data_IF_276793428517
#
_entry.id   IF_276793428517
#
_cell.length_a   1.000
_cell.length_b   1.000
_cell.length_c   1.000
_cell.angle_alpha   90.00
_cell.angle_beta   90.00
_cell.angle_gamma   90.00
#
_symmetry.space_group_name_H-M   'P 1'
#
loop_
_entity.id
_entity.type
_entity.pdbx_description
1 polymer ?
#
# COMPACT_ATOMS: atom_id res chain seq x y z
N UNK A 1 -6.70 27.41 18.86
CA UNK A 1 -6.89 27.00 18.33
C UNK A 1 -6.35 25.41 17.75
N UNK A 2 -7.49 24.06 17.80
CA UNK A 2 -7.54 22.82 17.74
C UNK A 2 -6.99 22.66 15.93
N UNK A 3 -6.46 21.82 15.76
CA UNK A 3 -5.86 21.03 14.58
C UNK A 3 -6.11 19.57 14.20
N UNK A 4 -7.04 19.68 13.29
CA UNK A 4 -8.05 18.21 13.55
C UNK A 4 -6.90 16.95 12.58
N UNK A 5 -5.76 17.21 11.88
CA UNK A 5 -5.17 16.74 10.97
C UNK A 5 -4.86 15.65 11.13
N UNK A 6 -4.57 15.24 12.68
CA UNK A 6 -4.96 13.57 13.20
C UNK A 6 -6.04 13.06 13.53
N UNK A 7 -7.00 13.95 13.98
CA UNK A 7 -8.04 13.40 14.21
C UNK A 7 -9.31 12.85 12.53
N UNK A 8 -8.66 14.03 11.31
CA UNK A 8 -8.94 13.05 10.35
C UNK A 8 -8.67 11.87 10.29
N UNK A 9 -7.14 11.82 10.09
CA UNK A 9 -6.32 10.61 10.16
C UNK A 9 -6.49 9.39 10.63
N UNK A 10 -6.99 9.16 11.73
CA UNK A 10 -7.96 8.65 12.86
C UNK A 10 -8.97 7.94 12.46
N UNK A 11 -9.44 8.23 11.22
CA UNK A 11 -10.65 8.34 10.61
C UNK A 11 -10.21 7.11 9.05
N UNK A 12 -9.26 6.80 9.12
CA UNK A 12 -8.79 6.00 7.70
C UNK A 12 -9.26 4.63 8.73
N UNK A 13 -9.56 3.96 9.33
CA UNK A 13 -10.01 2.69 10.05
C UNK A 13 -11.18 2.47 9.42
N UNK A 14 -12.04 3.57 8.91
CA UNK A 14 -13.45 3.59 8.54
C UNK A 14 -13.77 3.53 6.93
N UNK A 15 -12.47 3.58 6.01
CA UNK A 15 -12.60 3.85 5.21
C UNK A 15 -12.07 1.85 4.79
N UNK A 16 -13.23 1.32 3.95
CA UNK A 16 -13.36 -0.27 3.26
C UNK A 16 -12.82 -0.14 2.44
N UNK A 17 -12.01 -1.18 2.53
CA UNK A 17 -11.26 -1.20 0.68
C UNK A 17 -11.96 -2.73 0.56
N UNK A 18 -12.24 -2.84 -1.07
CA UNK A 18 -12.68 -3.83 -1.61
C UNK A 18 -14.23 -3.72 -1.63
N UNK A 19 -14.90 -2.75 -1.50
CA UNK A 19 -15.89 -2.43 -0.78
C UNK A 19 -16.69 -2.87 -2.21
N UNK A 20 -16.55 -3.49 -3.34
CA UNK A 20 -17.31 -3.60 -4.20
C UNK A 20 -17.40 -5.59 -4.40
N UNK A 21 -16.58 -5.96 -3.67
CA UNK A 21 -16.82 -7.54 -3.15
C UNK A 21 -16.79 -8.29 -1.94
N UNK A 22 -17.17 -9.44 -2.21
CA UNK A 22 -17.41 -9.67 -0.64
C UNK A 22 -16.31 -10.37 -0.29
N UNK A 23 -15.87 -10.00 0.90
CA UNK A 23 -14.55 -10.05 2.11
C UNK A 23 -15.17 -11.18 2.81
N UNK A 24 -13.72 -12.31 3.02
CA UNK A 24 -13.78 -12.78 3.96
C UNK A 24 -13.88 -12.49 5.20
N UNK A 25 -12.32 -11.28 5.47
CA UNK A 25 -12.46 -10.47 6.32
C UNK A 25 -12.55 -9.20 5.76
N UNK A 26 -12.93 -8.25 6.09
CA UNK A 26 -13.17 -7.05 5.39
C UNK A 26 -11.64 -5.79 6.28
N UNK A 27 -11.01 -5.51 5.55
CA UNK A 27 -9.77 -4.71 5.24
C UNK A 27 -10.27 -2.83 5.35
N UNK A 28 -9.35 -2.37 6.06
CA UNK A 28 -9.48 -0.67 5.61
C UNK A 28 -8.23 -0.18 5.31
N UNK A 29 -7.85 1.14 5.51
CA UNK A 29 -6.70 1.59 4.93
C UNK A 29 -5.58 2.08 6.24
N UNK A 30 -6.59 2.06 7.12
CA UNK A 30 -4.96 1.65 8.52
C UNK A 30 -4.80 0.34 8.81
N UNK A 31 -5.04 -0.49 8.52
CA UNK A 31 -4.86 -1.83 8.43
C UNK A 31 -3.67 -2.13 6.95
N UNK A 32 -3.85 -1.51 5.74
CA UNK A 32 -3.97 -2.15 4.96
C UNK A 32 -2.20 -1.01 4.85
N UNK A 33 -2.26 0.53 5.31
CA UNK A 33 -0.95 1.10 5.34
C UNK A 33 -0.45 0.82 5.86
N UNK A 34 -0.50 -0.02 7.27
CA UNK A 34 0.74 -0.24 7.90
C UNK A 34 1.28 -1.79 7.40
N UNK A 35 0.40 -2.47 6.77
CA UNK A 35 0.80 -3.54 6.06
C UNK A 35 2.33 -3.07 4.67
N UNK A 36 1.75 -2.04 4.03
CA UNK A 36 2.20 -1.44 3.28
C UNK A 36 3.40 -0.76 3.67
N UNK A 37 3.69 -0.26 4.83
CA UNK A 37 4.88 0.43 5.22
C UNK A 37 5.89 -0.60 6.32
N UNK A 38 5.14 -1.76 6.16
CA UNK A 38 6.38 -2.47 6.70
C UNK A 38 6.95 -3.61 5.74
N UNK A 39 6.35 -3.97 4.47
CA UNK A 39 6.62 -4.35 3.19
C UNK A 39 7.56 -2.98 2.44
N UNK A 40 7.38 -1.94 2.58
CA UNK A 40 7.90 -0.80 1.37
C UNK A 40 9.36 -0.90 2.42
N UNK A 41 9.44 -0.58 3.87
CA UNK A 41 10.30 -0.83 4.42
C UNK A 41 11.59 -2.18 4.28
N UNK A 42 10.46 -3.62 4.34
CA UNK A 42 11.94 -4.43 3.66
C UNK A 42 12.35 -4.52 2.88
N UNK A 43 12.18 -4.03 1.34
CA UNK A 43 12.30 -3.57 0.03
C UNK A 43 12.49 -3.10 0.64
N UNK A 44 13.08 -1.45 0.79
CA UNK A 44 14.08 -0.88 0.79
C UNK A 44 15.49 -1.10 1.81
N UNK A 45 15.80 -2.04 2.78
CA UNK A 45 16.61 -2.61 2.74
C UNK A 45 16.89 -3.44 2.12
N UNK A 46 16.46 -4.44 1.61
CA UNK A 46 16.79 -5.09 0.79
C UNK A 46 17.73 -4.71 -0.27
N UNK A 47 17.06 -3.32 -0.89
CA UNK A 47 17.86 -2.12 -1.81
C UNK A 47 18.82 -1.72 -1.17
N UNK A 48 19.02 -1.50 -0.16
CA UNK A 48 19.92 -0.72 0.14
C UNK A 48 21.22 -1.72 0.69
N UNK A 49 20.58 -2.85 1.38
CA UNK A 49 21.84 -3.88 2.12
C UNK A 49 22.33 -4.73 0.79
N UNK A 50 21.51 -5.60 0.00
CA UNK A 50 21.85 -6.12 -1.40
C UNK A 50 22.29 -5.68 -2.52
N UNK A 51 21.86 -4.64 -2.49
CA UNK A 51 21.78 -3.97 -3.86
C UNK A 51 22.78 -2.82 -3.83
N UNK A 52 23.16 -2.07 -2.54
CA UNK A 52 23.60 -0.69 -2.85
C UNK A 52 23.10 0.57 -3.18
N UNK A 53 21.77 0.52 -3.18
CA UNK A 53 21.07 1.30 -3.84
C UNK A 53 20.75 2.54 -3.00
N UNK A 54 21.13 3.66 -3.14
CA UNK A 54 20.82 5.10 -2.35
C UNK A 54 19.16 5.20 -2.15
N UNK A 55 19.10 4.80 -0.88
CA UNK A 55 17.55 4.74 -0.32
C UNK A 55 17.23 5.21 0.96
N UNK A 56 16.58 5.74 1.91
CA UNK A 56 16.23 6.17 3.10
C UNK A 56 14.99 5.17 3.82
N UNK A 57 15.29 3.76 4.16
CA UNK A 57 13.84 2.90 4.63
C UNK A 57 13.27 3.53 5.47
N UNK A 58 13.54 4.20 6.41
CA UNK A 58 12.74 5.40 7.10
C UNK A 58 12.12 6.37 6.80
N UNK A 59 12.42 6.67 5.72
CA UNK A 59 11.89 7.60 4.98
C UNK A 59 10.49 7.02 3.69
N UNK A 60 11.31 5.69 3.41
CA UNK A 60 10.32 4.85 2.52
C UNK A 60 8.91 4.73 3.61
N UNK A 61 9.50 4.19 4.71
CA UNK A 61 8.24 3.74 6.31
C UNK A 61 7.41 5.08 5.88
N UNK A 62 7.57 6.21 6.33
CA UNK A 62 7.04 7.61 6.19
C UNK A 62 5.91 7.64 5.07
N UNK A 63 6.63 7.71 4.23
CA UNK A 63 5.95 7.71 2.81
C UNK A 63 5.18 7.00 2.71
N UNK A 64 5.39 5.00 2.90
CA UNK A 64 4.09 4.60 3.21
C UNK A 64 3.32 4.37 3.82
N UNK A 65 3.49 5.01 5.30
CA UNK A 65 2.20 5.57 6.12
C UNK A 65 1.17 6.54 5.82
N UNK A 66 1.70 7.35 4.76
CA UNK A 66 0.61 8.25 4.56
C UNK A 66 0.00 8.14 3.26
N UNK A 67 0.81 7.00 2.32
CA UNK A 67 0.33 6.63 1.00
C UNK A 67 -1.11 7.04 0.60
N UNK A 68 -2.37 6.76 1.31
CA UNK A 68 -3.37 6.29 1.19
C UNK A 68 -4.07 7.43 2.07
N UNK A 69 -3.63 8.11 2.84
CA UNK A 69 -3.82 9.55 3.72
C UNK A 69 -5.02 10.27 3.09
N UNK A 70 -5.03 10.63 1.78
CA UNK A 70 -5.93 11.46 1.68
C UNK A 70 -7.31 10.57 0.99
N UNK A 71 -7.38 9.70 0.91
CA UNK A 71 -8.78 8.83 1.11
C UNK A 71 -9.74 9.11 2.15
N UNK A 72 -9.38 9.80 3.28
CA UNK A 72 -10.16 9.90 4.35
C UNK A 72 -11.11 10.67 3.78
N UNK A 73 -10.46 11.64 3.06
CA UNK A 73 -11.52 13.12 2.23
C UNK A 73 -12.21 11.97 0.86
N UNK A 74 -11.81 11.28 0.39
CA UNK A 74 -12.22 10.68 -1.03
C UNK A 74 -13.03 9.63 -1.04
N UNK A 75 -12.84 8.61 0.17
CA UNK A 75 -13.11 7.32 0.57
C UNK A 75 -12.23 6.61 -0.62
N UNK A 76 -12.10 5.14 -0.45
CA UNK A 76 -11.21 4.23 -1.04
C UNK A 76 -12.40 4.09 -2.72
N UNK A 77 -11.55 4.72 -3.82
CA UNK A 77 -11.90 3.91 -4.93
C UNK A 77 -11.68 2.89 -5.72
N UNK A 78 -12.52 1.95 -5.71
CA UNK A 78 -11.73 0.92 -6.53
C UNK A 78 -11.32 1.38 -7.60
N UNK A 79 -9.74 0.62 -8.30
CA UNK A 79 -9.27 0.29 -9.21
C UNK A 79 -9.94 0.96 -11.02
N UNK A 80 -11.01 -0.21 -10.96
CA UNK A 80 -11.75 0.02 -12.48
C UNK A 80 -12.59 1.44 -12.54
N UNK A 81 -12.57 2.21 -11.62
CA UNK A 81 -13.31 3.48 -11.57
C UNK A 81 -12.22 4.55 -11.57
N UNK A 82 -11.00 4.46 -10.85
CA UNK A 82 -9.99 5.33 -11.20
C UNK A 82 -9.40 5.60 -12.36
N UNK A 83 -9.24 4.24 -13.58
CA UNK A 83 -8.98 3.88 -14.84
C UNK A 83 -9.56 4.14 -16.01
N UNK A 84 -10.99 4.10 -15.67
CA UNK A 84 -11.88 4.21 -16.82
C UNK A 84 -12.15 5.33 -17.67
N UNK A 85 -11.81 6.32 -17.93
CA UNK A 85 -11.26 6.99 -18.78
C UNK A 85 -9.79 8.01 -18.77
N UNK A 86 -9.11 8.64 -19.97
CA UNK A 86 -8.23 9.60 -19.24
C UNK A 86 -8.74 10.93 -19.05
N UNK A 87 -10.09 11.26 -19.25
CA UNK A 87 -10.60 12.68 -18.39
C UNK A 87 -10.97 12.02 -17.31
N UNK A 88 -11.93 10.77 -16.24
CA UNK A 88 -11.78 10.54 -15.57
C UNK A 88 -10.48 10.49 -14.79
N UNK A 89 -9.69 10.05 -14.87
CA UNK A 89 -8.14 10.39 -14.46
C UNK A 89 -7.58 11.45 -14.20
N UNK A 90 -7.61 12.45 -15.05
CA UNK A 90 -7.30 13.71 -14.53
C UNK A 90 -8.06 14.48 -13.67
N UNK A 91 -9.52 14.23 -13.37
CA UNK A 91 -10.55 14.19 -12.76
C UNK A 91 -9.71 13.99 -11.39
N UNK A 92 -9.55 12.37 -10.94
CA UNK A 92 -9.11 11.99 -10.15
C UNK A 92 -7.97 12.66 -8.96
N UNK A 93 -6.64 12.86 -9.95
CA UNK A 93 -5.55 13.48 -10.07
C UNK A 93 -6.00 14.97 -9.34
N UNK A 94 -6.43 15.63 -9.92
CA UNK A 94 -7.09 17.54 -8.88
C UNK A 94 -7.91 17.01 -7.67
N UNK A 95 -8.53 15.80 -7.90
CA UNK A 95 -9.13 15.51 -6.32
C UNK A 95 -8.16 14.84 -5.44
N UNK A 96 -7.44 14.34 -6.03
CA UNK A 96 -6.34 13.82 -4.76
C UNK A 96 -5.72 15.10 -4.36
N UNK A 97 -5.06 15.76 -5.26
CA UNK A 97 -4.17 17.34 -5.29
C UNK A 97 -4.91 17.84 -3.83
N UNK A 98 -6.36 18.17 -4.56
CA UNK A 98 -6.98 18.76 -3.53
C UNK A 98 -7.18 18.62 -2.12
N UNK A 99 -7.52 17.02 -2.21
CA UNK A 99 -7.54 16.02 -0.76
C UNK A 99 -6.50 16.78 -0.15
N UNK A 100 -5.42 16.36 -0.78
CA UNK A 100 -3.86 17.08 0.03
C UNK A 100 -3.74 18.25 0.60
N UNK A 101 -4.07 19.20 -0.08
CA UNK A 101 -4.50 20.59 -0.28
C UNK A 101 -4.82 20.66 1.12
N UNK A 102 -6.20 20.52 1.32
CA UNK A 102 -7.37 20.34 2.42
C UNK A 102 -6.44 19.59 3.78
N UNK A 103 -6.02 18.19 3.70
CA UNK A 103 -5.36 17.64 4.85
C UNK A 103 -4.45 18.34 5.12
N UNK A 104 -3.25 19.09 4.45
CA UNK A 104 -2.48 20.06 4.87
C UNK A 104 -2.56 21.20 5.70
N UNK A 105 -3.58 22.06 4.97
CA UNK A 105 -4.07 22.84 5.79
C UNK A 105 -4.93 23.43 7.21
N UNK A 106 -5.29 21.88 7.78
CA UNK A 106 -5.62 21.31 9.19
C UNK A 106 -4.38 21.18 9.80
N UNK A 107 -3.00 21.16 9.59
CA UNK A 107 -1.61 21.19 10.22
C UNK A 107 -1.54 22.94 10.56
N UNK A 108 -0.84 22.93 11.86
CA UNK A 108 -0.27 24.05 12.04
C UNK A 108 0.38 25.17 11.06
N UNK A 109 0.69 26.16 10.43
CA UNK A 109 1.77 26.72 9.34
C UNK A 109 2.71 26.02 9.42
N UNK A 110 3.38 26.00 10.13
CA UNK A 110 4.76 25.59 10.91
C UNK A 110 5.30 24.48 10.37
N UNK A 111 4.15 22.83 10.46
CA UNK A 111 4.58 22.12 10.30
C UNK A 111 3.89 21.90 9.22
N UNK A 112 3.36 22.63 8.33
CA UNK A 112 2.93 22.09 6.27
C UNK A 112 3.83 21.98 5.92
N UNK A 113 5.36 22.83 5.78
CA UNK A 113 6.10 22.08 4.84
C UNK A 113 6.93 20.63 5.42
N UNK A 114 6.94 20.41 6.37
CA UNK A 114 7.76 19.07 7.19
C UNK A 114 6.61 17.62 6.48
N UNK A 115 5.43 17.92 6.99
CA UNK A 115 4.03 16.92 6.33
C UNK A 115 3.53 17.04 4.38
N UNK A 116 4.43 18.28 4.22
CA UNK A 116 4.19 18.39 2.28
C UNK A 116 4.71 17.05 1.29
N UNK A 117 5.94 16.64 1.68
CA UNK A 117 6.37 15.35 0.95
C UNK A 117 5.52 14.21 1.21
N UNK A 118 4.85 13.93 2.31
CA UNK A 118 4.07 12.50 2.77
C UNK A 118 2.60 12.45 1.70
N UNK A 119 2.06 14.00 1.79
CA UNK A 119 0.65 14.31 1.11
C UNK A 119 0.45 14.60 -0.05
N UNK A 120 1.47 14.94 -0.78
CA UNK A 120 2.02 14.96 -1.99
C UNK A 120 2.48 14.39 -3.02
N UNK A 121 2.03 14.19 -4.21
CA UNK A 121 2.60 12.98 -5.51
C UNK A 121 4.35 12.89 -5.39
N UNK A 122 4.74 12.61 -4.44
CA UNK A 122 6.27 11.39 -4.31
C UNK A 122 6.63 11.21 -6.07
N UNK A 123 7.58 11.29 -6.33
CA UNK A 123 8.00 10.47 -7.53
C UNK A 123 10.11 10.09 -7.12
N UNK A 124 10.20 9.08 -7.86
CA UNK A 124 11.32 8.90 -7.69
C UNK A 124 11.52 7.42 -7.13
N UNK A 125 12.23 6.83 -6.65
CA UNK A 125 12.93 5.44 -6.59
C UNK A 125 11.52 5.14 -4.95
N UNK A 126 12.49 5.68 -3.80
CA UNK A 126 11.43 5.35 -2.54
C UNK A 126 9.75 5.33 -3.15
N UNK A 127 9.14 6.27 -3.52
CA UNK A 127 7.73 6.01 -4.37
C UNK A 127 7.55 4.75 -5.04
N UNK A 128 8.87 4.71 -6.15
CA UNK A 128 8.48 2.92 -6.84
C UNK A 128 8.24 2.39 -5.66
N UNK A 129 9.19 2.00 -4.60
CA UNK A 129 9.26 0.89 -3.81
C UNK A 129 8.19 0.75 -2.94
N UNK A 130 7.47 2.10 -2.24
CA UNK A 130 5.98 1.97 -2.22
C UNK A 130 4.87 1.58 -2.81
N UNK A 131 4.92 1.99 -4.33
CA UNK A 131 4.23 1.33 -5.14
C UNK A 131 4.08 -0.16 -5.73
N UNK A 132 5.63 -0.65 -5.18
CA UNK A 132 5.80 -2.28 -5.03
C UNK A 132 4.68 -2.70 -4.04
N UNK A 133 4.55 -2.38 -2.66
CA UNK A 133 4.48 -2.53 -1.51
C UNK A 133 3.41 -2.61 -1.84
N UNK A 134 2.47 -1.53 -1.77
CA UNK A 134 0.67 -1.36 -2.74
C UNK A 134 0.52 -2.84 -2.77
N UNK A 135 0.75 -2.80 -4.08
CA UNK A 135 0.97 -4.12 -5.02
C UNK A 135 0.72 -5.24 -4.43
N UNK A 136 1.64 -5.94 -3.75
CA UNK A 136 2.64 -6.77 -2.62
C UNK A 136 1.12 -6.79 -1.74
N UNK A 137 1.06 -6.03 -0.97
CA UNK A 137 -0.18 -6.02 0.19
C UNK A 137 -1.35 -6.84 -0.84
N UNK A 138 -1.87 -6.02 -1.65
CA UNK A 138 -3.29 -6.64 -3.01
C UNK A 138 -2.96 -7.94 -2.95
N UNK A 139 -1.61 -8.19 -3.47
CA UNK A 139 -2.07 -9.69 -3.63
C UNK A 139 -1.74 -10.46 -2.32
N UNK A 140 -1.10 -10.02 -0.92
CA UNK A 140 -1.48 -11.05 -0.19
C UNK A 140 -2.82 -11.09 0.33
N UNK A 141 -3.65 -9.77 0.29
CA UNK A 141 -5.39 -9.98 0.48
C UNK A 141 -5.82 -11.16 -0.15
N UNK A 142 -5.66 -10.87 -1.57
CA UNK A 142 -6.01 -12.15 -2.53
C UNK A 142 -5.78 -13.29 -2.54
N UNK A 143 -4.55 -13.35 -1.80
CA UNK A 143 -3.98 -14.77 -1.68
C UNK A 143 -5.04 -15.36 -0.32
N UNK A 144 -5.03 -14.75 1.00
CA UNK A 144 -6.21 -14.82 2.18
C UNK A 144 -7.23 -15.21 1.36
N UNK A 145 -7.79 -14.48 0.61
CA UNK A 145 -9.79 -14.60 -0.31
C UNK A 145 -9.57 -15.60 -0.61
N UNK A 146 -8.30 -16.55 -1.21
CA UNK A 146 -8.73 -17.54 -2.25
C UNK A 146 -8.41 -18.58 -1.22
N UNK A 147 -7.80 -18.70 0.00
CA UNK A 147 -6.88 -19.91 0.93
C UNK A 147 -8.32 -20.02 1.76
N UNK A 148 -9.43 -19.16 1.70
CA UNK A 148 -10.79 -18.83 2.42
C UNK A 148 -11.72 -19.17 1.45
N UNK A 149 -11.29 -19.62 0.13
CA UNK A 149 -12.19 -20.47 -0.79
C UNK A 149 -13.19 -19.44 -1.37
N UNK A 150 -13.00 -17.95 -1.58
CA UNK A 150 -13.60 -17.02 -1.96
C UNK A 150 -13.22 -16.28 -3.23
N UNK A 151 -13.96 -17.31 -4.33
CA UNK A 151 -13.51 -17.11 -5.77
C UNK A 151 -13.74 -15.50 -6.35
N UNK A 152 -14.07 -14.80 -5.59
CA UNK A 152 -14.82 -13.66 -6.44
C UNK A 152 -13.12 -12.67 -6.52
N UNK A 153 -12.63 -13.34 -5.42
CA UNK A 153 -10.86 -12.47 -5.42
C UNK A 153 -9.90 -13.33 -7.27
N UNK A 154 -10.42 -14.55 -7.65
CA UNK A 154 -9.75 -15.39 -8.80
C UNK A 154 -8.77 -14.15 -9.71
N UNK A 155 -9.77 -13.74 -10.41
CA UNK A 155 -9.42 -12.71 -11.50
C UNK A 155 -8.31 -11.41 -11.01
N UNK A 156 -9.21 -10.86 -9.83
CA UNK A 156 -8.50 -9.63 -9.63
C UNK A 156 -6.53 -10.65 -8.75
N UNK A 157 -6.42 -11.37 -8.20
CA UNK A 157 -5.37 -12.38 -8.06
C UNK A 157 -4.32 -12.56 -9.13
N UNK A 158 -5.27 -12.88 -10.23
CA UNK A 158 -4.20 -13.04 -11.77
C UNK A 158 -3.55 -11.61 -12.14
N UNK A 159 -4.35 -10.68 -12.30
CA UNK A 159 -3.83 -9.61 -12.92
C UNK A 159 -2.69 -8.85 -11.85
N UNK A 160 -3.00 -9.36 -10.26
CA UNK A 160 -2.10 -8.54 -9.20
C UNK A 160 -0.62 -9.30 -9.76
N UNK A 161 -0.25 -10.69 -9.23
CA UNK A 161 0.09 -11.47 -9.71
C UNK A 161 1.27 -11.37 -10.96
N UNK A 162 0.10 -11.16 -12.03
CA UNK A 162 1.39 -10.64 -13.36
C UNK A 162 1.50 -8.76 -13.12
N UNK A 163 0.90 -8.33 -12.44
CA UNK A 163 1.87 -6.53 -12.13
C UNK A 163 2.70 -6.74 -11.44
N UNK A 164 2.94 -8.03 -10.75
CA UNK A 164 4.42 -7.77 -9.74
C UNK A 164 4.84 -8.77 -10.19
N UNK A 165 5.04 -9.85 -11.04
CA UNK A 165 5.79 -10.52 -11.80
C UNK A 165 6.46 -9.61 -12.91
N UNK A 166 5.60 -8.69 -13.10
CA UNK A 166 6.22 -7.41 -14.33
C UNK A 166 7.22 -6.62 -13.73
N UNK A 167 7.20 -6.63 -12.46
CA UNK A 167 8.24 -5.49 -11.59
C UNK A 167 9.43 -5.45 -11.59
N UNK A 168 10.46 -4.63 -12.62
CA UNK A 168 11.88 -5.15 -12.74
C UNK A 168 12.49 -4.37 -11.83
N UNK A 169 12.60 -4.79 -10.45
CA UNK A 169 13.16 -4.80 -9.42
C UNK A 169 13.93 -5.35 -8.96
N UNK A 170 14.81 -5.75 -8.26
CA UNK A 170 15.95 -7.12 -7.55
C UNK A 170 15.17 -7.14 -6.28
N UNK A 171 15.26 -6.00 -6.06
CA UNK A 171 15.07 -6.13 -4.13
C UNK A 171 13.57 -6.51 -4.23
N UNK A 172 12.53 -6.24 -5.18
CA UNK A 172 10.77 -6.38 -5.27
C UNK A 172 11.08 -7.98 -5.74
N UNK A 173 12.21 -8.69 -6.37
CA UNK A 173 11.92 -9.66 -6.31
C UNK A 173 12.20 -11.04 -5.32
N UNK A 174 13.58 -10.13 -4.98
CA UNK A 174 14.44 -10.73 -3.44
C UNK A 174 12.64 -10.98 -2.13
N UNK A 175 12.21 -10.36 -2.24
CA UNK A 175 11.06 -9.67 -1.33
C UNK A 175 9.97 -11.07 -1.69
N UNK A 176 9.66 -11.02 -2.89
CA UNK A 176 8.92 -12.14 -3.29
C UNK A 176 9.02 -13.53 -3.24
N UNK A 177 10.45 -14.04 -3.35
CA UNK A 177 11.21 -15.07 -3.22
C UNK A 177 11.23 -15.50 -1.75
N UNK A 178 11.69 -14.61 -0.80
CA UNK A 178 11.78 -15.14 0.41
C UNK A 178 10.38 -14.80 1.38
N UNK A 179 9.54 -13.82 0.81
CA UNK A 179 8.69 -13.72 2.41
C UNK A 179 7.46 -14.25 1.54
N UNK A 180 7.10 -14.04 0.54
CA UNK A 180 5.96 -14.35 -0.15
C UNK A 180 5.18 -15.62 -0.16
N UNK A 181 5.94 -16.88 0.10
CA UNK A 181 5.27 -18.07 0.03
C UNK A 181 4.78 -18.59 1.30
N UNK A 182 5.53 -17.55 2.60
CA UNK A 182 5.03 -17.65 3.94
C UNK A 182 3.15 -16.77 3.76
N UNK A 183 2.67 -16.64 3.38
CA UNK A 183 1.46 -16.35 3.14
C UNK A 183 0.55 -16.71 3.01
N UNK A 184 1.21 -17.95 2.45
CA UNK A 184 -0.25 -19.49 1.85
C UNK A 184 0.55 -20.17 3.20
N UNK A 185 1.09 -20.20 4.03
CA UNK A 185 1.20 -21.10 5.64
C UNK A 185 -0.05 -21.17 6.07
N UNK A 186 -0.25 -22.14 6.74
CA UNK A 186 -0.74 -22.03 8.32
C UNK A 186 -0.36 -22.12 9.38
N UNK A 187 -1.03 -21.81 10.42
CA UNK A 187 0.43 -21.39 11.84
C UNK A 187 0.98 -22.93 12.32
N UNK A 188 0.64 -24.05 12.18
CA UNK A 188 1.06 -24.98 12.04
C UNK A 188 2.43 -25.20 11.09
N UNK A 189 2.59 -25.15 9.77
CA UNK A 189 3.39 -24.65 9.31
C UNK A 189 4.69 -24.18 9.68
N UNK A 190 3.98 -22.44 9.99
CA UNK A 190 4.73 -21.31 10.30
C UNK A 190 5.83 -21.59 11.42
N UNK A 191 5.05 -22.87 12.51
CA UNK A 191 5.74 -22.95 13.49
C UNK A 191 6.48 -23.96 13.28
N UNK A 192 6.42 -24.91 12.36
CA UNK A 192 7.42 -26.11 12.12
C UNK A 192 7.90 -26.10 10.54
N UNK A 193 8.92 -25.26 10.56
CA UNK A 193 9.00 -25.01 9.15
C UNK A 193 9.98 -26.20 8.58
N UNK A 194 9.46 -27.12 7.57
CA UNK A 194 10.50 -28.05 6.86
C UNK A 194 11.26 -27.57 5.88
N UNK A 195 12.55 -28.77 5.69
CA UNK A 195 13.97 -28.29 5.31
C UNK A 195 13.20 -27.86 3.94
N UNK A 196 11.83 -28.79 3.43
CA UNK A 196 11.91 -27.78 2.02
C UNK A 196 10.99 -26.08 1.62
N UNK A 197 10.92 -25.35 2.63
CA UNK A 197 10.16 -24.15 3.01
C UNK A 197 11.31 -23.41 3.54
N UNK A 198 12.37 -23.73 3.75
CA UNK A 198 13.80 -22.53 4.30
C UNK A 198 15.06 -22.37 3.23
#
# INVERSE_FOLDING_TARGET
MSFPFFAYLSRLRLIHRWSLMRNTVPENDAEHSLQVAMIAHAIAIIAQDRYGKDVDPEHVLSLAVYHDATEVMTGDLPTPVKYHSDELRGAYHRLEELSADRLLALLPEDLQPAFTPYMKQASGYEHTLVKAADRISACIKCMEEQRAGNREFDYAAENIRDSISAIDLPEVKDFLTDFLPAFDMTLDELNHPSDENR
#
